data_IF_249442928056
#
_entry.id   IF_249442928056
#
_cell.length_a   1.000
_cell.length_b   1.000
_cell.length_c   1.000
_cell.angle_alpha   90.00
_cell.angle_beta   90.00
_cell.angle_gamma   90.00
#
_symmetry.space_group_name_H-M   'P 1'
#
loop_
_entity.id
_entity.type
_entity.pdbx_description
1 polymer ?
#
# COMPACT_ATOMS: atom_id res chain seq x y z
N UNK A 1 -33.34 -12.28 10.84
CA UNK A 1 -31.45 -12.92 10.46
C UNK A 1 -30.64 -12.31 9.23
N UNK A 2 -30.16 -11.60 9.65
CA UNK A 2 -29.77 -10.66 8.28
C UNK A 2 -28.34 -11.32 7.93
N UNK A 3 -28.45 -11.90 6.49
CA UNK A 3 -27.10 -12.51 5.82
C UNK A 3 -26.20 -11.51 5.90
N UNK A 4 -25.01 -11.79 6.53
CA UNK A 4 -23.76 -10.57 5.94
C UNK A 4 -23.21 -11.31 4.92
N UNK A 5 -23.25 -10.91 4.11
CA UNK A 5 -22.29 -11.14 2.73
C UNK A 5 -21.05 -10.86 2.86
N UNK A 6 -20.41 -12.24 3.38
CA UNK A 6 -18.92 -12.06 3.98
C UNK A 6 -18.52 -12.04 2.26
N UNK A 7 -18.97 -11.75 0.87
CA UNK A 7 -18.38 -11.81 -0.61
C UNK A 7 -18.41 -10.43 -1.00
N UNK A 8 -17.86 -9.41 0.10
CA UNK A 8 -16.86 -8.91 -0.73
C UNK A 8 -15.51 -9.52 -0.59
N UNK A 9 -15.05 -10.28 -1.50
CA UNK A 9 -14.09 -10.08 -2.29
C UNK A 9 -13.65 -8.86 -2.36
N UNK A 10 -13.43 -8.15 -1.55
CA UNK A 10 -12.31 -7.07 -2.07
C UNK A 10 -11.41 -7.74 -2.43
N UNK A 11 -11.07 -7.43 -4.28
CA UNK A 11 -9.98 -7.64 -5.17
C UNK A 11 -8.64 -7.24 -4.45
N UNK A 12 -8.07 -8.16 -3.48
CA UNK A 12 -6.67 -8.01 -3.25
C UNK A 12 -6.32 -6.96 -4.32
N UNK A 13 -6.10 -5.58 -3.74
CA UNK A 13 -5.79 -4.57 -5.00
C UNK A 13 -4.48 -4.67 -4.98
N UNK A 14 -3.17 -4.92 -5.08
CA UNK A 14 -1.87 -5.36 -4.88
C UNK A 14 -1.54 -4.31 -5.65
N UNK A 15 -2.33 -3.97 -6.90
CA UNK A 15 -1.78 -3.02 -7.64
C UNK A 15 -2.16 -1.53 -8.07
N UNK A 16 -1.69 -0.56 -7.66
CA UNK A 16 -2.22 0.84 -7.96
C UNK A 16 -1.82 1.40 -9.59
N UNK A 17 -2.80 1.57 -10.43
CA UNK A 17 -2.89 1.82 -11.53
C UNK A 17 -2.55 3.44 -12.03
N UNK A 18 -1.58 4.32 -12.98
CA UNK A 18 -1.49 5.12 -13.10
C UNK A 18 -2.74 5.68 -13.61
N UNK A 19 -2.94 7.54 -13.41
CA UNK A 19 -3.98 8.35 -13.95
C UNK A 19 -5.25 7.94 -13.11
N UNK A 20 -5.76 7.42 -11.99
CA UNK A 20 -6.80 6.99 -11.10
C UNK A 20 -6.73 6.53 -9.84
N UNK A 21 -5.71 5.39 -9.80
CA UNK A 21 -5.65 4.62 -8.74
C UNK A 21 -5.06 5.92 -7.44
N UNK A 22 -5.43 5.68 -6.20
CA UNK A 22 -4.83 6.29 -5.08
C UNK A 22 -5.17 5.66 -3.96
N UNK A 23 -4.41 5.69 -2.78
CA UNK A 23 -4.35 5.24 -1.29
C UNK A 23 -4.59 6.32 -0.35
N UNK A 24 -5.54 6.64 0.64
CA UNK A 24 -6.01 7.16 1.61
C UNK A 24 -5.84 6.18 2.84
N UNK A 25 -6.64 7.17 3.71
CA UNK A 25 -6.71 6.40 5.47
C UNK A 25 -7.67 5.11 5.25
N UNK A 26 -8.13 5.23 4.12
CA UNK A 26 -9.82 4.54 4.44
C UNK A 26 -9.22 2.94 3.31
N UNK A 27 -7.96 2.94 2.93
CA UNK A 27 -7.83 2.03 2.11
C UNK A 27 -6.30 1.36 2.22
N UNK A 28 -6.33 0.07 0.98
CA UNK A 28 -4.76 -0.65 1.24
C UNK A 28 -4.82 -1.61 0.22
N UNK A 29 -3.13 -1.54 0.14
CA UNK A 29 -3.12 -2.57 -1.06
C UNK A 29 -3.09 -3.66 -0.11
N UNK A 30 -2.90 -4.93 -0.84
CA UNK A 30 -2.90 -6.02 -0.36
C UNK A 30 -2.23 -7.32 -1.31
N UNK A 31 -1.08 -7.84 -1.00
CA UNK A 31 -0.57 -8.98 -1.61
C UNK A 31 -1.08 -9.82 -2.34
N UNK A 32 -1.34 -10.49 -3.99
CA UNK A 32 -1.58 -11.29 -3.86
C UNK A 32 -2.19 -12.84 -2.81
N UNK A 33 -1.12 -12.69 -2.13
CA UNK A 33 -1.22 -13.77 -1.29
C UNK A 33 -1.80 -13.57 0.15
N UNK A 34 -2.10 -12.17 0.27
CA UNK A 34 -2.47 -11.57 1.73
C UNK A 34 -2.08 -11.66 2.69
N UNK A 35 -0.17 -12.02 2.28
CA UNK A 35 0.53 -11.82 3.59
C UNK A 35 0.97 -10.76 3.80
N UNK A 36 0.92 -9.62 3.13
CA UNK A 36 1.29 -8.11 3.23
C UNK A 36 -0.13 -6.95 3.15
N UNK A 37 0.31 -6.18 4.05
CA UNK A 37 -0.56 -4.98 3.66
C UNK A 37 -0.20 -3.46 3.58
N UNK A 38 -0.14 -3.54 2.57
CA UNK A 38 0.53 -1.73 2.24
C UNK A 38 -0.48 -0.53 2.52
N UNK A 39 -0.09 0.56 3.72
CA UNK A 39 -1.76 1.25 4.39
C UNK A 39 -1.03 2.55 4.91
N UNK A 40 -2.17 3.42 5.04
CA UNK A 40 -2.01 4.77 6.86
C UNK A 40 -1.65 4.19 7.57
N UNK A 41 -0.82 4.52 8.45
CA UNK A 41 -1.14 3.86 10.08
C UNK A 41 -0.92 5.07 10.74
N UNK A 42 -1.82 5.22 12.15
CA UNK A 42 -1.60 6.34 13.03
C UNK A 42 -0.65 5.40 14.15
N UNK A 43 0.00 6.28 14.55
CA UNK A 43 0.77 5.99 15.74
C UNK A 43 0.66 6.96 16.81
N UNK A 44 -0.36 6.55 18.06
CA UNK A 44 -0.76 7.47 18.82
C UNK A 44 0.19 7.45 20.16
N UNK A 45 1.23 7.89 20.87
CA UNK A 45 1.85 8.34 21.67
C UNK A 45 0.90 8.85 22.85
N UNK A 46 1.41 9.11 24.43
CA UNK A 46 0.94 9.71 25.62
C UNK A 46 0.83 11.23 25.03
N UNK A 47 1.62 12.10 24.50
CA UNK A 47 1.59 13.34 23.74
C UNK A 47 1.82 13.60 22.23
N UNK A 48 1.96 12.53 21.21
CA UNK A 48 1.75 12.94 19.61
C UNK A 48 1.10 12.22 19.18
N UNK A 49 0.36 11.62 17.77
CA UNK A 49 -0.42 11.21 16.97
C UNK A 49 0.74 11.36 15.89
N UNK A 50 1.18 10.40 15.39
CA UNK A 50 2.06 10.49 14.31
C UNK A 50 1.51 9.59 12.59
N UNK A 51 0.99 10.06 12.08
CA UNK A 51 0.94 9.05 10.59
C UNK A 51 1.87 9.09 9.01
N UNK A 52 2.12 8.02 9.51
CA UNK A 52 2.94 7.14 8.43
C UNK A 52 2.47 6.21 7.70
N UNK A 53 2.69 5.98 6.19
CA UNK A 53 2.41 4.45 5.39
C UNK A 53 3.33 3.21 5.91
N UNK A 54 3.05 2.14 6.21
CA UNK A 54 3.74 1.03 6.07
C UNK A 54 3.48 0.19 5.49
N UNK A 55 4.12 -1.12 5.48
CA UNK A 55 3.94 -2.10 5.36
C UNK A 55 3.93 -2.98 6.37
N UNK A 56 2.73 -4.09 6.61
CA UNK A 56 2.51 -4.99 7.31
C UNK A 56 2.76 -6.37 7.11
N UNK A 57 3.02 -7.33 8.02
CA UNK A 57 2.62 -8.73 8.00
C UNK A 57 0.89 -8.63 8.75
N UNK A 58 0.21 -9.43 7.79
CA UNK A 58 -1.11 -9.70 7.81
C UNK A 58 -1.13 -11.53 8.87
N UNK A 59 -0.09 -11.48 9.71
CA UNK A 59 -0.32 -12.14 10.67
C UNK A 59 -0.79 -11.39 11.77
N UNK A 60 -1.63 -12.40 12.77
CA UNK A 60 -2.05 -12.31 13.96
C UNK A 60 -1.33 -11.20 14.86
N UNK A 61 0.47 -11.75 14.69
CA UNK A 61 1.11 -10.86 15.19
C UNK A 61 1.89 -10.19 14.91
N UNK A 62 1.47 -9.80 13.85
CA UNK A 62 2.14 -8.68 12.43
C UNK A 62 2.93 -7.96 12.94
N UNK A 63 4.41 -7.66 12.39
CA UNK A 63 4.67 -6.58 12.48
C UNK A 63 4.75 -5.73 11.64
N UNK A 64 5.23 -4.16 11.45
CA UNK A 64 5.60 -3.57 10.96
C UNK A 64 6.72 -3.93 10.22
N UNK A 65 6.98 -4.28 8.95
CA UNK A 65 7.93 -4.62 8.18
C UNK A 65 9.20 -3.55 7.38
N UNK A 66 8.23 -2.41 7.49
CA UNK A 66 9.06 -1.44 6.89
C UNK A 66 8.11 -0.46 6.51
N UNK A 67 8.54 0.87 6.81
CA UNK A 67 8.07 2.82 7.47
C UNK A 67 8.38 3.54 5.61
N UNK A 68 7.63 4.00 5.24
CA UNK A 68 7.77 4.83 3.90
C UNK A 68 8.13 6.22 4.01
N UNK A 69 7.47 6.90 5.16
CA UNK A 69 7.86 7.95 5.84
C UNK A 69 8.32 7.98 7.27
N UNK A 70 9.47 8.72 7.59
CA UNK A 70 9.14 8.55 8.93
C UNK A 70 8.37 9.60 9.09
N UNK A 71 8.09 10.10 11.04
CA UNK A 71 6.90 11.16 11.37
C UNK A 71 7.04 12.20 10.75
N UNK A 72 5.86 12.81 10.76
CA UNK A 72 5.62 14.14 10.16
C UNK A 72 6.07 14.62 8.89
N UNK A 73 6.86 13.62 7.97
CA UNK A 73 7.17 14.24 6.64
C UNK A 73 6.27 13.67 5.21
N UNK A 74 6.41 14.35 4.27
CA UNK A 74 6.31 13.87 2.82
C UNK A 74 7.15 12.82 2.37
N UNK A 75 7.02 12.22 1.64
CA UNK A 75 8.33 11.65 1.01
C UNK A 75 7.79 11.61 -0.52
N UNK A 76 8.56 11.12 -1.71
CA UNK A 76 8.39 10.48 -3.05
C UNK A 76 9.44 9.83 -3.13
N UNK A 77 8.97 9.01 -4.29
CA UNK A 77 10.17 8.62 -5.08
C UNK A 77 10.33 9.39 -6.23
N UNK A 78 12.15 9.55 -6.46
CA UNK A 78 12.63 10.23 -7.24
C UNK A 78 13.24 9.33 -8.75
N UNK A 79 12.07 9.33 -9.53
CA UNK A 79 12.25 9.01 -10.70
C UNK A 79 12.47 9.71 -11.86
N UNK A 80 13.60 9.78 -12.33
CA UNK A 80 14.64 10.37 -13.25
C UNK A 80 14.13 9.99 -14.70
N UNK A 81 13.69 10.75 -15.72
CA UNK A 81 13.55 10.15 -16.83
C UNK A 81 12.69 9.02 -17.45
N UNK A 82 11.42 9.26 -16.71
CA UNK A 82 10.60 8.59 -17.11
C UNK A 82 9.18 9.19 -17.68
N UNK A 83 9.30 9.02 -19.06
CA UNK A 83 8.05 8.83 -20.17
C UNK A 83 7.12 8.06 -20.51
N UNK A 84 7.26 6.67 -19.39
CA UNK A 84 6.60 5.37 -19.80
C UNK A 84 5.18 5.38 -18.39
N UNK A 85 4.20 4.76 -18.89
CA UNK A 85 3.31 4.23 -17.98
C UNK A 85 3.97 3.72 -16.36
N UNK A 86 3.86 4.39 -15.30
CA UNK A 86 4.34 3.05 -13.58
C UNK A 86 3.55 2.84 -13.06
N UNK A 87 3.48 1.79 -12.68
CA UNK A 87 2.69 0.54 -11.97
C UNK A 87 3.36 0.95 -10.75
N UNK A 88 2.80 0.68 -9.41
CA UNK A 88 3.10 0.22 -8.28
C UNK A 88 2.72 -0.81 -7.91
N UNK A 89 2.62 -1.48 -7.39
CA UNK A 89 2.29 -3.14 -7.12
C UNK A 89 3.35 -3.80 -6.06
N UNK A 90 2.52 -4.30 -4.52
CA UNK A 90 2.28 -5.02 -4.24
C UNK A 90 3.18 -6.54 -3.90
N UNK A 91 4.55 -6.49 -3.67
CA UNK A 91 4.79 -8.27 -3.88
C UNK A 91 4.56 -9.32 -2.92
N UNK A 92 4.24 -10.48 -3.26
CA UNK A 92 4.05 -11.37 -2.47
C UNK A 92 5.25 -11.78 -1.22
N UNK A 93 6.46 -11.05 -1.75
CA UNK A 93 7.49 -11.20 -0.52
C UNK A 93 7.62 -9.80 0.81
N UNK A 94 6.51 -8.86 0.37
CA UNK A 94 6.36 -8.02 0.76
C UNK A 94 6.89 -6.57 0.38
N UNK A 95 7.93 -6.60 -0.89
CA UNK A 95 8.29 -5.69 -1.39
C UNK A 95 7.28 -4.56 -2.38
N UNK A 96 7.73 -3.41 -2.18
CA UNK A 96 6.99 -2.43 -2.97
C UNK A 96 7.67 -2.24 -3.84
N UNK A 97 7.01 -2.32 -5.18
CA UNK A 97 8.10 -1.96 -6.53
C UNK A 97 6.95 -1.10 -7.42
N UNK A 98 7.81 0.06 -8.32
CA UNK A 98 7.42 0.75 -9.00
C UNK A 98 7.71 0.02 -10.20
N UNK A 99 7.26 -0.29 -11.13
CA UNK A 99 7.69 -0.87 -13.03
C UNK A 99 6.88 -0.03 -14.19
N UNK A 100 7.92 0.24 -14.75
CA UNK A 100 7.40 1.11 -16.38
C UNK A 100 6.62 -0.37 -17.05
N UNK A 101 5.59 0.36 -17.39
CA UNK A 101 4.90 -0.52 -18.66
C UNK A 101 5.01 0.22 -19.42
N UNK A 102 6.03 -0.56 -20.53
CA UNK A 102 5.83 -0.33 -21.68
C UNK A 102 4.85 -0.19 -23.02
N UNK A 103 4.27 1.07 -22.71
CA UNK A 103 2.99 0.72 -23.76
C UNK A 103 3.62 1.28 -25.48
N UNK A 104 3.35 -0.10 -25.89
CA UNK A 104 3.88 0.04 -27.23
C UNK A 104 2.63 1.16 -28.18
N UNK A 105 3.01 2.47 -28.54
CA UNK A 105 2.22 3.66 -29.08
C UNK A 105 1.96 3.06 -30.65
#
# INVERSE_FOLDING_TARGET
MLTVDLSQCCKCKDTLKPAGDTLNSSSSLVSASEKFSFSSCVHDDSSKSTSYVSIQSNKADGNIAWICNPPQTTRSTNISNSIATVVAILLDSGNFVQEEVNVKL
#
